data_IF_209152820803
#
_entry.id   IF_209152820803
#
_cell.length_a   1.000
_cell.length_b   1.000
_cell.length_c   1.000
_cell.angle_alpha   90.00
_cell.angle_beta   90.00
_cell.angle_gamma   90.00
#
_symmetry.space_group_name_H-M   'P 1'
#
loop_
_entity.id
_entity.type
_entity.pdbx_description
1 polymer ?
#
# COMPACT_ATOMS: atom_id res chain seq x y z
N UNK A 1 19.22 32.71 -9.12
CA UNK A 1 20.09 31.29 -8.87
C UNK A 1 20.73 32.61 -7.80
N UNK A 2 20.50 31.60 -6.29
CA UNK A 2 21.86 32.90 -5.40
C UNK A 2 22.96 32.30 -5.58
N UNK A 3 23.62 32.88 -4.75
CA UNK A 3 25.12 32.98 -4.89
C UNK A 3 25.96 31.66 -4.36
N UNK A 4 27.20 30.50 -4.36
CA UNK A 4 27.75 29.98 -4.64
C UNK A 4 27.80 28.94 -3.44
N UNK A 5 27.76 30.05 -2.31
CA UNK A 5 28.06 29.51 -0.71
C UNK A 5 27.13 29.27 -0.51
N UNK A 6 25.75 30.15 -1.01
CA UNK A 6 24.06 29.66 -0.20
C UNK A 6 23.79 28.40 -0.81
N UNK A 7 23.92 28.45 -1.68
CA UNK A 7 23.12 27.34 -3.00
C UNK A 7 23.64 25.81 -2.10
N UNK A 8 25.27 26.12 -1.98
CA UNK A 8 25.91 24.84 -1.23
C UNK A 8 25.13 24.54 0.09
N UNK A 9 24.97 25.69 0.60
CA UNK A 9 24.73 25.39 2.61
C UNK A 9 22.91 24.84 2.06
N UNK A 10 22.11 25.33 1.20
CA UNK A 10 20.96 24.97 0.73
C UNK A 10 20.91 23.44 0.17
N UNK A 11 21.60 23.11 -0.69
CA UNK A 11 21.73 22.04 -0.93
C UNK A 11 21.77 20.94 -0.11
N UNK A 12 23.17 21.04 0.60
CA UNK A 12 23.56 20.15 1.66
C UNK A 12 22.09 19.88 2.85
N UNK A 13 21.35 21.41 2.88
CA UNK A 13 20.52 21.42 3.93
C UNK A 13 19.43 19.90 3.61
N UNK A 14 18.78 20.21 2.36
CA UNK A 14 17.79 19.52 1.40
C UNK A 14 17.94 17.96 1.33
N UNK A 15 19.51 17.76 0.94
CA UNK A 15 19.74 16.75 0.08
C UNK A 15 20.89 15.58 1.21
N UNK A 16 20.55 16.29 2.40
CA UNK A 16 21.36 15.57 3.68
C UNK A 16 20.59 14.09 4.40
N UNK A 17 21.21 12.57 4.56
CA UNK A 17 20.58 11.75 5.09
C UNK A 17 20.51 11.92 6.74
N UNK A 18 19.45 11.78 6.89
CA UNK A 18 19.14 11.60 8.74
C UNK A 18 19.92 10.95 9.28
N UNK A 19 20.50 9.35 8.52
CA UNK A 19 20.62 8.00 9.02
C UNK A 19 22.46 8.09 8.25
N UNK A 20 23.03 8.92 7.98
CA UNK A 20 24.57 9.23 7.65
C UNK A 20 24.68 10.78 8.30
N UNK A 21 25.20 10.73 9.81
CA UNK A 21 25.51 11.55 10.39
C UNK A 21 27.41 11.45 9.61
N UNK A 22 27.81 12.29 9.27
CA UNK A 22 29.21 12.57 8.56
C UNK A 22 30.25 12.28 9.87
N UNK A 23 30.98 11.95 9.66
CA UNK A 23 31.89 11.78 10.60
C UNK A 23 32.29 13.20 10.81
N UNK A 24 32.95 14.06 11.59
CA UNK A 24 33.42 15.23 11.85
C UNK A 24 34.81 15.27 11.32
N UNK A 25 35.24 15.93 10.05
CA UNK A 25 36.13 16.13 9.33
C UNK A 25 36.36 15.77 7.90
N UNK A 26 35.68 15.11 7.14
CA UNK A 26 35.64 15.16 6.03
C UNK A 26 35.18 16.47 5.20
N UNK A 27 36.03 16.69 4.03
CA UNK A 27 36.31 18.38 3.79
C UNK A 27 34.83 17.78 2.44
N UNK A 28 32.98 18.38 2.94
CA UNK A 28 32.16 18.02 1.44
C UNK A 28 32.31 18.61 0.44
N UNK A 29 32.48 18.08 -0.26
CA UNK A 29 32.75 18.70 -1.69
C UNK A 29 32.09 19.33 -2.09
N UNK A 30 31.82 20.88 -2.50
CA UNK A 30 30.52 21.72 -2.90
C UNK A 30 29.57 21.28 -3.97
N UNK A 31 28.23 21.00 -3.26
CA UNK A 31 27.33 21.19 -3.80
C UNK A 31 26.83 22.23 -4.35
N UNK A 32 26.25 21.54 -6.14
CA UNK A 32 25.80 22.43 -7.37
C UNK A 32 24.81 21.83 -8.13
N UNK A 33 23.97 22.70 -8.69
CA UNK A 33 23.20 21.83 -9.90
C UNK A 33 23.99 21.08 -10.75
N UNK A 34 25.19 21.09 -11.10
CA UNK A 34 26.36 20.44 -11.98
C UNK A 34 26.34 18.81 -11.12
N UNK A 35 26.77 18.70 -10.49
CA UNK A 35 27.15 17.58 -9.69
C UNK A 35 25.87 16.92 -8.68
N UNK A 36 24.71 17.87 -8.57
CA UNK A 36 23.48 17.27 -8.02
C UNK A 36 23.14 15.70 -8.73
N UNK A 37 22.69 15.41 -9.68
CA UNK A 37 22.70 14.22 -10.10
C UNK A 37 23.40 12.85 -9.59
N UNK A 38 24.60 13.25 -9.61
CA UNK A 38 25.75 12.02 -9.32
C UNK A 38 25.31 12.13 -7.91
N UNK A 39 25.08 13.03 -7.40
CA UNK A 39 24.94 12.95 -5.62
C UNK A 39 23.80 12.50 -5.02
N UNK A 40 22.16 12.37 -5.97
CA UNK A 40 21.49 12.15 -5.59
C UNK A 40 21.01 10.28 -6.18
N UNK A 41 22.04 10.13 -7.77
CA UNK A 41 22.14 8.95 -7.60
C UNK A 41 22.93 7.74 -6.57
N UNK A 42 23.99 8.39 -5.61
CA UNK A 42 24.62 8.13 -4.49
C UNK A 42 23.42 7.84 -3.45
N UNK A 43 22.55 8.78 -3.00
CA UNK A 43 21.58 9.24 -1.97
C UNK A 43 20.57 8.45 -2.15
N UNK A 44 20.17 7.85 -3.24
CA UNK A 44 19.13 6.59 -3.86
C UNK A 44 19.63 5.20 -4.30
N UNK A 45 20.90 5.17 -3.60
CA UNK A 45 21.55 3.70 -3.98
C UNK A 45 21.20 2.97 -2.78
N UNK A 46 20.11 1.53 -2.84
CA UNK A 46 19.74 0.73 -2.23
C UNK A 46 21.24 -0.32 -2.13
N UNK A 47 20.89 -1.46 -1.30
CA UNK A 47 21.93 -2.04 -0.91
C UNK A 47 21.07 -3.17 -2.02
N UNK A 48 22.48 -4.11 -2.70
CA UNK A 48 21.67 -5.38 -3.86
C UNK A 48 21.13 -5.99 -2.82
N UNK A 49 21.05 -7.05 -1.86
CA UNK A 49 20.42 -7.82 -1.46
C UNK A 49 18.67 -7.50 -0.97
N UNK A 50 18.27 -6.07 -0.86
CA UNK A 50 16.47 -5.70 -0.83
C UNK A 50 16.19 -5.49 -2.32
N UNK A 51 17.19 -5.52 -3.61
CA UNK A 51 16.94 -5.85 -4.87
C UNK A 51 16.91 -7.31 -5.33
N UNK A 52 17.72 -7.98 -5.19
CA UNK A 52 17.65 -9.31 -5.76
C UNK A 52 16.13 -10.00 -4.51
N UNK A 53 16.38 -10.10 -2.91
CA UNK A 53 15.26 -10.66 -2.42
C UNK A 53 14.20 -10.75 -3.03
N UNK A 54 13.71 -10.35 -4.03
CA UNK A 54 12.00 -9.71 -4.44
C UNK A 54 11.97 -11.11 -5.66
N UNK A 55 10.87 -11.94 -4.70
CA UNK A 55 10.77 -13.05 -5.46
C UNK A 55 10.92 -14.07 -5.14
N UNK A 56 11.89 -14.90 -4.27
CA UNK A 56 12.46 -15.83 -3.78
C UNK A 56 12.52 -15.82 -2.12
N UNK A 57 11.83 -15.47 -1.71
CA UNK A 57 11.50 -15.80 0.05
C UNK A 57 10.94 -17.26 0.38
N UNK A 58 12.20 -17.81 0.77
CA UNK A 58 12.20 -18.61 1.42
C UNK A 58 10.55 -19.35 1.98
N UNK A 59 9.93 -20.10 1.84
CA UNK A 59 8.93 -20.63 2.10
C UNK A 59 7.37 -20.49 0.94
N UNK A 60 7.92 -19.73 0.13
CA UNK A 60 6.54 -19.31 -0.84
C UNK A 60 7.56 -20.24 -2.27
N UNK A 61 6.20 -20.58 -3.41
CA UNK A 61 6.36 -20.87 -4.57
C UNK A 61 4.99 -20.34 -5.42
N UNK A 62 5.55 -18.99 -6.27
CA UNK A 62 4.45 -19.07 -7.48
C UNK A 62 5.59 -17.86 -7.92
N UNK A 63 4.93 -16.52 -9.21
CA UNK A 63 5.33 -15.60 -9.44
C UNK A 63 5.23 -14.94 -8.44
N UNK A 64 6.40 -13.52 -8.38
CA UNK A 64 6.04 -12.84 -7.45
C UNK A 64 4.91 -11.71 -7.52
N UNK A 65 4.50 -11.43 -8.23
CA UNK A 65 3.17 -10.58 -8.54
C UNK A 65 2.14 -11.57 -8.05
N UNK A 66 1.41 -11.51 -6.88
CA UNK A 66 0.35 -12.89 -6.63
C UNK A 66 -1.23 -12.08 -7.59
N UNK A 67 -1.96 -12.93 -7.62
CA UNK A 67 -3.46 -12.71 -8.13
C UNK A 67 -3.94 -14.47 -8.30
N UNK A 68 -5.04 -13.88 -7.89
CA UNK A 68 -6.34 -15.14 -8.30
C UNK A 68 -6.31 -15.64 -9.75
N UNK A 69 -6.14 -16.99 -9.55
CA UNK A 69 -5.49 -17.96 -10.47
C UNK A 69 -6.92 -18.50 -11.85
N UNK A 70 -7.48 -17.12 -12.50
CA UNK A 70 -8.39 -17.43 -13.47
C UNK A 70 -7.98 -18.33 -14.48
N UNK A 71 -7.03 -19.40 -14.75
CA UNK A 71 -6.52 -19.99 -16.06
C UNK A 71 -7.01 -21.68 -15.55
N UNK A 72 -6.59 -21.88 -14.19
CA UNK A 72 -6.39 -22.83 -14.05
C UNK A 72 -6.74 -23.25 -12.57
N UNK A 73 -7.15 -22.38 -11.82
CA UNK A 73 -7.13 -22.10 -10.05
C UNK A 73 -8.54 -22.34 -9.58
N UNK A 74 -9.31 -22.11 -10.76
CA UNK A 74 -10.74 -22.12 -10.40
C UNK A 74 -11.91 -23.22 -11.02
N UNK A 75 -13.23 -22.88 -10.34
CA UNK A 75 -14.32 -23.86 -10.44
C UNK A 75 -15.18 -23.21 -10.40
N UNK A 76 -16.57 -23.51 -11.23
CA UNK A 76 -17.56 -22.59 -11.33
C UNK A 76 -17.77 -21.26 -12.50
N UNK A 77 -18.57 -20.32 -12.55
CA UNK A 77 -18.86 -19.22 -12.87
C UNK A 77 -18.13 -18.20 -11.78
N UNK A 78 -17.34 -17.12 -12.40
CA UNK A 78 -16.67 -16.15 -12.15
C UNK A 78 -16.81 -14.90 -12.77
N UNK A 79 -16.77 -13.83 -12.08
CA UNK A 79 -16.38 -12.38 -13.06
C UNK A 79 -15.25 -11.86 -11.63
N UNK A 80 -13.78 -12.20 -12.66
CA UNK A 80 -12.54 -11.17 -12.24
C UNK A 80 -12.47 -10.01 -12.40
N UNK A 81 -11.73 -9.06 -11.68
CA UNK A 81 -11.55 -7.84 -11.81
C UNK A 81 -10.00 -7.74 -13.07
N UNK A 82 -9.96 -6.61 -14.06
CA UNK A 82 -8.98 -6.76 -14.63
C UNK A 82 -7.45 -6.77 -13.79
N UNK A 83 -7.39 -6.37 -12.91
CA UNK A 83 -6.38 -6.72 -11.80
C UNK A 83 -6.23 -8.21 -11.53
N UNK A 84 -6.43 -8.98 -11.30
CA UNK A 84 -7.39 -10.06 -11.45
C UNK A 84 -6.91 -10.28 -9.29
N UNK A 85 -7.69 -9.07 -8.52
CA UNK A 85 -7.43 -9.51 -7.15
C UNK A 85 -9.43 -9.07 -7.16
N UNK A 86 -10.00 -8.49 -7.30
CA UNK A 86 -11.39 -8.70 -7.47
C UNK A 86 -11.96 -9.79 -8.07
N UNK A 87 -12.87 -10.39 -7.60
CA UNK A 87 -13.88 -11.46 -8.17
C UNK A 87 -15.65 -11.66 -7.29
N UNK A 88 -16.13 -11.87 -8.00
CA UNK A 88 -17.36 -12.19 -7.93
C UNK A 88 -18.26 -13.65 -8.37
N UNK A 89 -18.88 -14.28 -7.19
CA UNK A 89 -19.44 -15.26 -7.69
C UNK A 89 -21.14 -15.20 -8.63
N UNK A 90 -20.74 -16.07 -9.71
CA UNK A 90 -21.67 -16.15 -10.20
C UNK A 90 -22.55 -17.59 -10.82
N UNK A 91 -21.70 -18.39 -10.11
CA UNK A 91 -22.66 -19.72 -9.57
C UNK A 91 -23.08 -20.23 -8.57
N UNK A 92 -23.70 -21.30 -8.01
CA UNK A 92 -23.89 -21.98 -6.69
C UNK A 92 -22.96 -21.55 -5.35
N UNK A 93 -21.67 -22.21 -5.56
CA UNK A 93 -20.55 -21.73 -4.83
C UNK A 93 -19.50 -21.88 -5.58
N UNK A 94 -18.65 -21.26 -6.58
CA UNK A 94 -17.76 -21.11 -7.26
C UNK A 94 -16.44 -20.34 -6.42
N UNK A 95 -15.43 -21.50 -6.57
CA UNK A 95 -14.43 -21.71 -6.21
C UNK A 95 -13.16 -20.89 -6.87
N UNK A 96 -11.97 -19.97 -6.08
CA UNK A 96 -10.74 -19.78 -7.03
C UNK A 96 -10.18 -19.75 -6.24
N UNK A 97 -8.37 -20.43 -6.48
CA UNK A 97 -7.30 -20.05 -5.44
C UNK A 97 -6.39 -18.74 -6.61
N UNK A 98 -5.06 -18.64 -5.15
CA UNK A 98 -4.05 -17.58 -5.89
C UNK A 98 -3.40 -18.31 -6.84
N UNK A 99 -2.52 -17.52 -7.66
CA UNK A 99 -1.49 -18.21 -8.13
C UNK A 99 -0.22 -18.51 -7.35
N UNK A 100 0.36 -18.38 -5.86
CA UNK A 100 0.85 -18.59 -5.07
C UNK A 100 0.40 -19.00 -4.56
N UNK A 101 1.07 -20.50 -3.70
CA UNK A 101 1.61 -20.63 -2.31
C UNK A 101 2.51 -20.83 -1.21
N UNK A 102 2.72 -21.09 -0.11
CA UNK A 102 3.16 -20.98 0.76
C UNK A 102 3.31 -22.61 1.51
N UNK A 103 4.81 -23.19 1.72
CA UNK A 103 5.00 -24.01 2.29
C UNK A 103 6.16 -24.28 4.02
N UNK A 104 6.23 -22.69 4.31
CA UNK A 104 7.57 -22.55 5.05
C UNK A 104 7.14 -21.16 5.94
N UNK A 105 6.99 -21.08 7.05
CA UNK A 105 7.19 -19.68 7.33
C UNK A 105 5.66 -18.99 7.77
N UNK A 106 5.69 -17.81 8.50
CA UNK A 106 4.37 -17.37 8.57
C UNK A 106 3.92 -16.08 7.60
N UNK A 107 2.34 -16.34 7.07
CA UNK A 107 1.98 -15.96 5.73
C UNK A 107 1.05 -15.43 6.06
N UNK A 108 0.50 -13.96 5.61
CA UNK A 108 -0.88 -13.41 5.60
C UNK A 108 -1.32 -13.08 4.62
N UNK A 109 -2.26 -12.56 3.69
CA UNK A 109 -3.23 -11.72 3.12
C UNK A 109 -4.49 -11.52 3.54
N UNK A 110 -4.99 -10.33 3.11
CA UNK A 110 -5.93 -9.72 3.34
C UNK A 110 -7.31 -9.79 2.30
N UNK A 111 -8.71 -10.16 3.24
CA UNK A 111 -9.96 -10.22 2.26
C UNK A 111 -10.74 -9.00 2.47
N UNK A 112 -11.18 -7.94 1.83
CA UNK A 112 -12.15 -7.29 1.71
C UNK A 112 -13.46 -7.64 0.94
N UNK A 113 -14.04 -7.16 2.36
CA UNK A 113 -15.72 -8.05 1.98
C UNK A 113 -16.84 -6.50 1.15
N UNK A 114 -16.90 -7.22 -0.39
CA UNK A 114 -17.58 -6.18 -0.34
C UNK A 114 -19.26 -6.54 -0.53
N UNK A 115 -19.79 -7.89 -0.08
CA UNK A 115 -20.77 -8.02 0.43
C UNK A 115 -21.13 -8.87 1.24
N UNK A 116 -22.12 -9.08 2.29
CA UNK A 116 -21.90 -10.07 3.78
C UNK A 116 -22.73 -11.28 3.42
N UNK A 117 -22.86 -11.52 2.31
CA UNK A 117 -23.28 -13.13 2.00
C UNK A 117 -22.80 -14.36 2.47
N UNK A 118 -23.06 -15.80 1.65
CA UNK A 118 -22.45 -17.18 1.85
C UNK A 118 -21.11 -17.09 0.93
N UNK A 119 -20.20 -17.01 1.84
CA UNK A 119 -18.55 -17.12 1.39
C UNK A 119 -17.98 -17.84 2.36
N UNK A 120 -16.59 -18.49 2.25
CA UNK A 120 -15.87 -19.56 2.67
C UNK A 120 -14.21 -18.77 2.15
N UNK A 121 -13.68 -18.22 3.11
CA UNK A 121 -12.19 -17.89 3.37
C UNK A 121 -11.27 -18.62 3.37
N UNK A 122 -10.01 -18.78 2.77
CA UNK A 122 -9.29 -19.18 3.86
C UNK A 122 -8.18 -20.08 2.67
N UNK A 123 -7.58 -21.30 3.02
CA UNK A 123 -6.14 -21.94 2.08
C UNK A 123 -6.68 -23.29 2.35
N UNK A 124 -6.20 -23.78 0.62
CA UNK A 124 -6.24 -24.76 0.54
C UNK A 124 -5.19 -25.59 -0.01
N UNK A 125 -4.87 -26.96 -0.34
CA UNK A 125 -3.73 -27.52 -1.01
C UNK A 125 -3.91 -27.66 -2.16
N UNK A 126 -2.88 -28.01 -2.93
CA UNK A 126 -3.24 -28.50 -4.54
C UNK A 126 -3.81 -29.87 -4.82
N UNK A 127 -3.94 -30.26 -4.00
CA UNK A 127 -5.07 -31.38 -3.79
C UNK A 127 -6.43 -31.59 -3.80
N UNK A 128 -6.67 -30.22 -3.31
CA UNK A 128 -8.37 -29.73 -3.19
C UNK A 128 -8.82 -29.64 -4.46
N UNK A 129 -9.73 -30.73 -4.33
CA UNK A 129 -10.55 -30.66 -5.76
C UNK A 129 -11.92 -29.77 -5.79
N UNK A 130 -11.95 -29.05 -6.48
CA UNK A 130 -13.36 -28.09 -6.40
C UNK A 130 -14.55 -28.54 -7.55
N UNK A 131 -15.67 -28.23 -6.68
CA UNK A 131 -17.27 -28.38 -7.29
C UNK A 131 -17.60 -27.41 -7.09
N UNK A 132 -19.23 -27.55 -7.24
CA UNK A 132 -19.80 -26.17 -7.68
C UNK A 132 -20.52 -26.94 -6.07
N UNK A 133 -20.93 -27.39 -5.34
CA UNK A 133 -21.59 -28.11 -3.89
C UNK A 133 -20.95 -27.99 -2.92
N UNK A 134 -19.61 -27.94 -2.78
CA UNK A 134 -18.44 -27.73 -1.57
C UNK A 134 -17.39 -26.82 -2.53
N UNK A 135 -17.04 -25.89 -1.11
CA UNK A 135 -16.44 -25.02 -0.91
C UNK A 135 -15.06 -25.36 -0.56
N UNK A 136 -14.11 -24.24 -0.17
CA UNK A 136 -13.19 -24.44 0.66
C UNK A 136 -13.27 -24.16 2.24
N UNK A 137 -12.55 -25.28 2.49
CA UNK A 137 -12.87 -25.87 4.34
C UNK A 137 -14.43 -27.10 4.08
N UNK A 138 -14.56 -27.78 2.96
CA UNK A 138 -15.39 -28.58 2.80
C UNK A 138 -14.44 -29.96 3.07
N UNK A 139 -13.46 -29.82 2.40
CA UNK A 139 -12.25 -31.24 2.44
C UNK A 139 -11.19 -31.02 3.20
N UNK A 140 -10.50 -32.36 3.80
CA UNK A 140 -9.43 -32.30 4.74
C UNK A 140 -7.92 -31.47 4.08
N UNK A 141 -8.28 -31.55 2.64
CA UNK A 141 -7.38 -30.22 2.26
C UNK A 141 -7.53 -28.98 1.82
N UNK A 142 -8.61 -28.37 2.89
CA UNK A 142 -8.77 -26.95 3.38
C UNK A 142 -9.27 -26.69 4.40
N UNK A 143 -9.21 -25.05 4.45
CA UNK A 143 -9.90 -24.53 5.80
C UNK A 143 -10.32 -23.35 5.99
N UNK A 144 -11.43 -22.62 6.10
CA UNK A 144 -12.23 -21.97 5.88
C UNK A 144 -12.53 -21.13 7.06
N UNK A 145 -12.89 -20.04 6.55
CA UNK A 145 -13.65 -19.07 7.36
C UNK A 145 -15.13 -18.61 6.78
N UNK A 146 -16.28 -18.98 7.80
CA UNK A 146 -17.16 -18.10 7.29
C UNK A 146 -18.62 -17.37 7.74
N UNK A 147 -17.76 -15.50 7.94
CA UNK A 147 -18.45 -15.07 8.79
C UNK A 147 -19.70 -14.66 8.65
N UNK A 148 -20.88 -14.75 7.67
CA UNK A 148 -21.99 -14.81 7.61
C UNK A 148 -22.35 -15.80 8.23
N UNK A 149 -21.93 -17.34 8.57
CA UNK A 149 -22.07 -18.47 9.54
C UNK A 149 -21.67 -18.37 10.74
N UNK A 150 -20.65 -17.21 10.85
CA UNK A 150 -19.77 -17.03 12.12
C UNK A 150 -19.24 -18.71 12.55
N UNK A 151 -18.83 -19.08 11.41
CA UNK A 151 -18.25 -20.66 11.41
C UNK A 151 -16.63 -20.72 10.88
N UNK A 152 -15.96 -22.03 11.05
CA UNK A 152 -14.62 -22.15 10.42
C UNK A 152 -15.32 -23.81 10.06
N UNK A 153 -14.69 -23.87 8.78
CA UNK A 153 -14.60 -25.26 8.37
C UNK A 153 -13.31 -26.02 8.35
N UNK A 154 -13.71 -27.29 7.71
CA UNK A 154 -12.28 -28.60 7.60
C UNK A 154 -13.35 -29.58 7.74
N UNK A 155 -13.73 -30.45 6.76
CA UNK A 155 -14.77 -31.39 6.20
C UNK A 155 -16.08 -31.43 7.03
N UNK A 156 -15.86 -30.73 8.52
CA UNK A 156 -17.23 -30.65 9.56
C UNK A 156 -17.20 -29.34 10.16
N UNK A 157 -17.85 -28.18 10.51
CA UNK A 157 -18.38 -27.36 10.69
C UNK A 157 -18.03 -26.81 12.43
N UNK A 158 -17.82 -26.01 12.40
CA UNK A 158 -17.90 -25.49 14.30
C UNK A 158 -17.95 -24.27 14.36
N UNK A 159 -18.75 -23.14 15.50
CA UNK A 159 -18.77 -22.19 15.87
C UNK A 159 -17.46 -21.67 15.88
N UNK A 160 -16.93 -20.45 14.86
CA UNK A 160 -15.55 -19.74 15.42
C UNK A 160 -16.21 -18.27 14.73
N UNK A 161 -15.46 -17.20 14.96
CA UNK A 161 -15.09 -15.58 14.79
C UNK A 161 -16.86 -15.02 15.12
N UNK A 162 -16.67 -13.51 14.23
CA UNK A 162 -18.02 -13.14 14.64
C UNK A 162 -18.71 -12.71 12.99
N UNK A 163 -19.68 -12.32 13.49
CA UNK A 163 -20.29 -11.67 11.68
C UNK A 163 -19.47 -10.74 10.81
N UNK A 164 -19.38 -10.90 9.63
CA UNK A 164 -18.76 -9.62 8.65
C UNK A 164 -19.58 -9.07 8.25
N UNK A 165 -19.34 -8.07 7.56
CA UNK A 165 -20.15 -7.12 6.90
C UNK A 165 -19.44 -6.61 5.85
N UNK A 166 -20.03 -6.02 4.67
CA UNK A 166 -19.72 -5.15 3.50
C UNK A 166 -19.15 -4.28 4.45
N UNK A 167 -17.97 -4.09 4.01
CA UNK A 167 -16.73 -2.83 4.51
C UNK A 167 -15.66 -3.44 5.37
N UNK A 168 -16.03 -4.73 6.06
CA UNK A 168 -14.94 -5.23 6.90
C UNK A 168 -13.71 -6.00 6.15
N UNK A 169 -12.67 -6.01 6.70
CA UNK A 169 -10.82 -6.99 6.08
C UNK A 169 -10.96 -7.88 6.95
N UNK A 170 -10.93 -9.37 6.43
CA UNK A 170 -10.68 -10.72 6.88
C UNK A 170 -8.94 -10.89 6.87
N UNK A 171 -8.43 -10.45 7.73
CA UNK A 171 -6.73 -10.92 7.58
C UNK A 171 -6.66 -12.56 7.48
N UNK A 172 -6.56 -13.07 6.98
CA UNK A 172 -6.29 -14.59 7.20
C UNK A 172 -5.16 -15.03 6.98
N UNK A 173 -4.75 -15.62 8.30
CA UNK A 173 -3.12 -15.85 9.10
C UNK A 173 -2.71 -17.13 9.15
N UNK A 174 -1.24 -17.52 8.10
CA UNK A 174 -0.68 -19.20 8.39
C UNK A 174 0.20 -19.45 8.33
N UNK A 175 0.51 -19.72 10.19
CA UNK A 175 2.30 -20.17 10.77
C UNK A 175 2.03 -21.65 10.19
N UNK A 176 3.29 -22.20 9.09
CA UNK A 176 3.86 -23.17 8.97
C UNK A 176 4.50 -23.56 10.01
N UNK A 177 5.51 -22.74 10.55
CA UNK A 177 6.85 -23.22 11.64
C UNK A 177 5.19 -23.70 12.99
N UNK A 178 5.15 -23.21 13.33
CA UNK A 178 3.61 -23.70 14.20
C UNK A 178 2.56 -24.82 13.76
N UNK A 179 2.07 -24.37 12.86
CA UNK A 179 1.26 -25.39 12.11
C UNK A 179 -0.02 -24.75 12.45
N UNK A 180 -0.26 -23.50 12.98
CA UNK A 180 -1.22 -22.76 12.99
C UNK A 180 -1.97 -21.82 11.92
N UNK A 181 -3.40 -21.70 12.08
CA UNK A 181 -4.74 -21.01 11.07
C UNK A 181 -5.35 -20.22 11.58
N UNK A 182 -5.44 -18.74 12.12
CA UNK A 182 -5.77 -18.10 12.22
C UNK A 182 -6.42 -16.57 11.52
N UNK A 183 -7.79 -15.98 12.27
CA UNK A 183 -8.46 -15.09 11.19
C UNK A 183 -8.10 -13.71 12.43
N UNK A 184 -8.31 -12.81 11.94
CA UNK A 184 -8.20 -11.23 12.19
C UNK A 184 -9.86 -10.61 11.11
N UNK A 185 -10.58 -10.12 12.24
CA UNK A 185 -11.62 -9.08 11.25
C UNK A 185 -11.75 -7.78 12.02
N UNK A 186 -11.02 -7.00 11.03
CA UNK A 186 -10.40 -5.60 11.00
C UNK A 186 -9.72 -5.61 12.14
N UNK A 187 -8.45 -6.42 12.30
CA UNK A 187 -7.08 -6.35 13.42
C UNK A 187 -7.63 -6.77 14.16
N UNK A 188 -8.77 -7.27 14.61
CA UNK A 188 -9.18 -8.08 16.03
C UNK A 188 -9.04 -9.47 15.44
N UNK A 189 -7.90 -10.32 16.50
CA UNK A 189 -7.64 -11.53 16.50
C UNK A 189 -9.32 -12.18 16.76
N UNK A 190 -9.50 -13.07 16.27
CA UNK A 190 -11.07 -14.01 15.97
C UNK A 190 -10.33 -15.34 17.07
N UNK A 191 -9.10 -15.54 17.43
CA UNK A 191 -8.34 -16.66 18.22
C UNK A 191 -7.22 -17.77 16.97
N UNK A 192 -7.26 -18.55 17.65
CA UNK A 192 -6.74 -19.59 16.61
C UNK A 192 -7.80 -20.90 16.13
N UNK A 193 -8.17 -20.82 14.77
CA UNK A 193 -9.31 -21.71 13.81
C UNK A 193 -8.64 -22.78 14.10
N UNK A 194 -7.19 -23.34 13.41
CA UNK A 194 -7.12 -24.82 13.61
C UNK A 194 -5.36 -24.99 14.02
N UNK A 195 -5.53 -25.92 14.34
CA UNK A 195 -3.64 -26.56 14.85
C UNK A 195 -3.59 -28.02 14.65
N UNK A 196 -2.28 -28.09 14.53
CA UNK A 196 -1.56 -29.24 13.97
C UNK A 196 -1.62 -29.44 12.26
N UNK A 197 -1.53 -28.74 11.74
CA UNK A 197 -1.83 -28.52 10.21
C UNK A 197 -0.34 -29.34 9.43
N UNK A 198 -1.06 -30.45 8.75
CA UNK A 198 -0.31 -31.03 7.62
C UNK A 198 0.61 -30.43 7.17
N UNK A 199 1.89 -30.34 7.65
CA UNK A 199 3.14 -30.13 6.86
C UNK A 199 3.98 -31.05 6.45
N UNK A 200 5.30 -30.41 5.58
CA UNK A 200 6.08 -32.05 4.95
C UNK A 200 6.63 -31.75 3.32
N UNK A 201 7.05 -32.56 2.70
CA UNK A 201 7.49 -32.49 1.42
C UNK A 201 5.80 -32.42 0.88
N UNK A 202 5.64 -32.30 -0.45
CA UNK A 202 4.72 -31.76 -1.28
C UNK A 202 3.58 -30.80 -0.88
N UNK A 203 3.57 -30.48 0.85
CA UNK A 203 2.83 -29.76 1.46
C UNK A 203 2.71 -28.10 0.93
N UNK A 204 1.96 -27.70 0.28
CA UNK A 204 1.45 -26.25 0.29
C UNK A 204 0.43 -25.90 0.68
N UNK A 205 -0.15 -24.29 0.79
CA UNK A 205 -1.13 -23.51 0.52
C UNK A 205 -1.38 -22.61 -0.20
N UNK A 206 -2.30 -22.95 -0.41
CA UNK A 206 -2.60 -21.42 -1.45
C UNK A 206 -3.89 -20.81 -0.41
N UNK A 207 -4.27 -19.38 -1.00
CA UNK A 207 -5.61 -18.44 -0.57
C UNK A 207 -5.77 -18.68 -1.43
N UNK A 208 -7.23 -19.03 -1.03
CA UNK A 208 -8.56 -19.44 -1.78
C UNK A 208 -9.89 -19.38 -1.22
N UNK A 209 -11.04 -19.16 -1.87
CA UNK A 209 -12.33 -18.55 -1.35
C UNK A 209 -13.32 -19.18 -2.47
N UNK A 210 -14.43 -19.69 -1.73
CA UNK A 210 -16.14 -19.89 -2.38
C UNK A 210 -16.68 -18.84 -2.11
N UNK A 211 -17.50 -18.32 -2.78
CA UNK A 211 -18.71 -17.09 -2.84
C UNK A 211 -19.92 -17.77 -3.58
N UNK A 212 -20.79 -17.65 -3.17
CA UNK A 212 -22.67 -17.97 -3.55
C UNK A 212 -22.43 -16.61 -4.92
N UNK A 213 -23.58 -17.01 -5.37
CA UNK A 213 -24.01 -16.11 -6.31
C UNK A 213 -24.00 -14.67 -5.97
N UNK A 214 -23.50 -13.64 -6.38
CA UNK A 214 -23.90 -12.19 -6.47
C UNK A 214 -22.97 -11.94 -5.33
N UNK A 215 -22.10 -12.70 -5.06
CA UNK A 215 -21.10 -12.65 -3.27
C UNK A 215 -19.68 -12.13 -4.05
N UNK A 216 -19.05 -11.18 -3.46
CA UNK A 216 -18.20 -10.50 -4.03
C UNK A 216 -16.67 -9.88 -3.25
N UNK A 217 -15.68 -9.87 -3.16
CA UNK A 217 -14.17 -9.95 -2.54
C UNK A 217 -13.38 -8.69 -3.78
N UNK A 218 -13.04 -8.29 -2.65
CA UNK A 218 -11.08 -8.11 -3.10
C UNK A 218 -10.03 -8.33 -2.49
N UNK A 219 -9.31 -9.20 -2.71
CA UNK A 219 -8.19 -9.59 -2.05
C UNK A 219 -6.67 -8.38 -2.33
N UNK A 220 -6.10 -9.19 -1.06
CA UNK A 220 -4.70 -8.32 -1.13
C UNK A 220 -3.83 -8.67 -0.52
N UNK A 221 -2.96 -9.46 -1.38
CA UNK A 221 -1.95 -10.23 -1.34
C UNK A 221 -0.25 -9.45 -0.85
N UNK A 222 -0.63 -7.89 -0.94
CA UNK A 222 0.46 -7.25 -0.60
C UNK A 222 1.14 -6.21 -1.89
N UNK A 223 0.32 -6.64 -2.90
CA UNK A 223 0.25 -5.84 -4.33
C UNK A 223 -0.23 -4.42 -3.37
N UNK A 224 -0.99 -3.90 -2.19
CA UNK A 224 -0.74 -2.48 -1.61
C UNK A 224 -0.45 -2.77 -0.07
N UNK A 225 0.19 -1.43 0.40
CA UNK A 225 0.03 -1.86 1.66
C UNK A 225 -1.18 -2.76 2.48
N UNK A 226 -0.71 -3.65 3.25
CA UNK A 226 -1.99 -4.54 4.16
C UNK A 226 -2.28 -3.75 5.31
N UNK A 227 -3.34 -3.56 5.26
CA UNK A 227 -4.16 -2.39 6.18
C UNK A 227 -3.84 -2.95 7.64
N UNK A 228 -3.90 -3.91 8.20
CA UNK A 228 -4.16 -4.07 9.72
C UNK A 228 -2.31 -5.11 10.43
N UNK A 229 -1.59 -4.99 9.45
CA UNK A 229 -0.04 -5.65 9.15
C UNK A 229 1.00 -4.42 9.71
N UNK A 230 0.76 -3.24 9.38
CA UNK A 230 2.25 -2.19 10.21
C UNK A 230 1.59 -1.68 10.99
N UNK A 231 1.60 -1.14 12.88
CA UNK A 231 1.42 -0.07 13.90
C UNK A 231 1.15 -0.32 14.86
N UNK A 232 0.52 0.38 15.63
CA UNK A 232 0.26 -0.65 17.07
C UNK A 232 -0.89 -1.14 17.78
N UNK A 233 -1.58 -1.82 16.35
CA UNK A 233 -2.67 -3.12 16.36
C UNK A 233 -1.97 -3.93 15.59
N UNK A 234 -0.43 -4.15 15.55
CA UNK A 234 -0.03 -5.07 14.56
C UNK A 234 -0.45 -6.65 15.54
N UNK A 235 -1.39 -6.81 15.26
CA UNK A 235 -1.97 -8.64 15.57
C UNK A 235 -1.13 -9.54 14.92
N UNK A 236 -0.35 -8.91 13.75
CA UNK A 236 -0.32 -10.12 12.41
C UNK A 236 1.35 -9.68 12.26
N UNK A 237 2.28 -9.11 13.82
CA UNK A 237 3.40 -9.25 13.97
C UNK A 237 4.48 -10.36 13.22
N UNK A 238 5.27 -10.48 12.51
CA UNK A 238 5.78 -11.46 12.39
C UNK A 238 5.56 -12.57 11.54
N UNK A 239 4.42 -12.04 10.94
CA UNK A 239 3.71 -12.39 9.38
C UNK A 239 4.48 -11.98 8.00
N UNK A 240 4.71 -12.18 6.88
CA UNK A 240 4.74 -11.56 6.25
C UNK A 240 3.84 -11.96 4.77
N UNK A 241 3.59 -10.67 4.26
CA UNK A 241 2.34 -10.41 2.79
C UNK A 241 2.82 -11.75 1.87
N UNK A 242 2.32 -12.16 1.09
CA UNK A 242 2.37 -13.36 -0.26
C UNK A 242 3.30 -12.38 -1.31
N UNK A 243 3.10 -11.45 -1.60
CA UNK A 243 3.39 -10.41 -2.55
C UNK A 243 4.39 -9.46 -1.59
N UNK A 244 5.38 -9.51 -2.02
CA UNK A 244 6.73 -8.66 -1.14
C UNK A 244 6.53 -7.13 -1.65
N UNK A 245 6.62 -6.21 -0.78
CA UNK A 245 7.06 -4.85 -0.68
C UNK A 245 7.62 -4.95 -1.82
N UNK A 246 7.45 -3.80 -2.62
CA UNK A 246 8.68 -2.69 -3.53
C UNK A 246 9.93 -2.56 -2.60
N UNK A 247 10.25 -2.58 -1.74
CA UNK A 247 10.83 -2.20 -0.87
C UNK A 247 12.29 -0.99 -1.23
N UNK A 248 12.93 -1.64 -2.44
CA UNK A 248 14.00 -0.77 -2.71
C UNK A 248 13.59 0.56 -3.17
N UNK A 249 12.38 0.59 -3.73
CA UNK A 249 11.61 1.84 -4.36
C UNK A 249 10.92 2.57 -3.24
N UNK A 250 10.02 1.68 -2.44
CA UNK A 250 10.08 2.32 -1.30
C UNK A 250 10.93 3.28 -0.63
N UNK A 251 11.96 2.59 -0.16
CA UNK A 251 13.20 3.82 0.27
C UNK A 251 13.33 4.80 0.21
N UNK A 252 13.66 4.81 -1.46
CA UNK A 252 13.97 5.28 -2.75
C UNK A 252 12.66 6.62 -2.50
N UNK A 253 11.61 6.68 -2.43
CA UNK A 253 10.35 7.44 -2.86
C UNK A 253 10.35 7.85 -1.09
N UNK A 254 10.69 7.14 0.14
CA UNK A 254 11.18 8.06 1.56
C UNK A 254 11.85 9.48 1.44
N UNK A 255 13.46 8.52 0.95
CA UNK A 255 13.83 9.59 0.73
C UNK A 255 14.01 11.19 0.00
N UNK A 256 13.08 10.96 -0.89
CA UNK A 256 12.93 11.35 -1.56
C UNK A 256 11.57 12.31 -1.17
N UNK A 257 10.86 12.29 -0.49
CA UNK A 257 9.77 12.67 0.26
C UNK A 257 10.32 13.34 1.58
N UNK A 258 11.46 12.57 1.91
CA UNK A 258 12.43 13.51 3.09
C UNK A 258 12.64 14.89 2.60
N UNK A 259 13.47 14.65 1.30
CA UNK A 259 14.14 16.11 0.50
C UNK A 259 12.97 17.13 0.02
N UNK A 260 11.96 16.78 -0.41
CA UNK A 260 10.92 17.48 -0.38
C UNK A 260 10.18 18.04 0.36
N UNK A 261 10.17 17.40 1.37
CA UNK A 261 9.93 17.95 2.89
C UNK A 261 10.43 19.45 3.69
N UNK A 262 11.90 18.72 2.78
CA UNK A 262 13.21 19.51 3.58
C UNK A 262 12.64 21.07 2.69
N UNK A 263 12.83 20.73 1.44
CA UNK A 263 12.13 21.98 0.49
C UNK A 263 10.98 23.06 1.13
N UNK A 264 9.90 22.00 1.36
CA UNK A 264 8.82 22.72 2.18
C UNK A 264 9.01 23.34 3.45
N UNK A 265 10.67 23.33 3.85
CA UNK A 265 10.46 23.39 5.58
C UNK A 265 11.81 24.68 5.43
N UNK A 266 12.69 25.16 4.60
CA UNK A 266 13.68 26.17 4.16
C UNK A 266 13.63 27.33 3.47
N UNK A 267 12.86 27.81 3.76
CA UNK A 267 13.47 29.20 2.54
C UNK A 267 14.73 30.21 2.70
N UNK A 268 15.06 30.44 1.19
CA UNK A 268 16.45 30.76 1.40
C UNK A 268 16.39 32.41 1.21
N UNK A 269 16.85 33.35 1.96
CA UNK A 269 16.98 34.83 2.38
C UNK A 269 18.26 35.21 1.36
N UNK A 270 17.81 36.00 0.26
CA UNK A 270 19.13 36.47 -0.62
C UNK A 270 19.49 37.52 -0.40
N UNK A 271 18.75 37.90 0.63
CA UNK A 271 19.26 39.74 1.09
C UNK A 271 20.30 39.39 2.48
N UNK A 272 20.07 38.61 3.44
CA UNK A 272 20.73 38.15 4.28
C UNK A 272 21.87 37.02 4.15
N UNK A 273 21.47 36.35 2.83
CA UNK A 273 22.65 35.40 2.39
C UNK A 273 22.35 34.19 2.94
N UNK A 274 21.15 33.70 4.06
CA UNK A 274 20.79 32.55 5.10
C UNK A 274 20.21 31.56 4.58
N UNK A 275 20.21 30.91 4.95
CA UNK A 275 19.11 29.51 5.25
C UNK A 275 18.09 30.38 6.73
N UNK A 276 16.99 29.81 6.52
CA UNK A 276 15.61 30.89 7.53
C UNK A 276 14.99 29.41 7.81
N UNK A 277 14.17 28.50 8.59
CA UNK A 277 13.66 27.44 8.75
C UNK A 277 12.09 28.01 8.77
N UNK A 278 11.00 27.33 8.70
CA UNK A 278 9.84 27.85 8.43
C UNK A 278 8.29 26.58 8.57
N UNK A 279 7.70 26.59 9.87
CA UNK A 279 7.06 25.91 9.43
C UNK A 279 6.46 25.71 7.96
N UNK A 280 6.32 24.54 7.79
CA UNK A 280 5.76 23.78 6.28
C UNK A 280 4.15 24.41 5.62
N UNK A 281 3.21 24.55 7.19
CA UNK A 281 2.07 25.15 7.47
C UNK A 281 1.60 26.69 6.68
N UNK A 282 3.27 27.38 6.23
CA UNK A 282 2.92 28.79 5.86
C UNK A 282 4.06 28.32 4.32
N UNK A 283 4.29 27.56 4.02
CA UNK A 283 5.34 27.66 2.66
C UNK A 283 4.07 28.05 1.36
N UNK A 284 5.40 29.00 0.77
CA UNK A 284 4.37 29.47 -0.69
C UNK A 284 5.60 29.36 -1.85
N UNK A 285 5.34 28.68 -3.21
CA UNK A 285 5.50 28.62 -3.97
C UNK A 285 6.19 30.12 -4.64
N UNK A 286 7.47 30.62 -4.20
CA UNK A 286 7.67 32.11 -4.87
C UNK A 286 8.43 32.32 -6.03
N UNK A 287 8.43 30.99 -6.60
CA UNK A 287 8.99 31.30 -8.07
C UNK A 287 10.56 31.49 -7.93
N UNK A 288 11.07 30.99 -7.38
CA UNK A 288 12.40 31.15 -6.63
C UNK A 288 13.16 29.93 -7.71
N UNK A 289 14.26 30.41 -8.65
CA UNK A 289 15.19 29.89 -9.46
C UNK A 289 15.70 28.27 -8.98
N UNK A 290 15.76 28.83 -8.05
CA UNK A 290 17.00 27.69 -7.07
C UNK A 290 16.02 26.78 -6.32
N UNK A 291 15.29 26.82 -5.92
CA UNK A 291 13.91 26.23 -5.36
C UNK A 291 13.14 25.36 -6.34
N UNK A 292 12.76 25.83 -7.17
CA UNK A 292 12.97 25.34 -8.87
C UNK A 292 13.36 24.05 -9.06
N UNK A 293 14.66 24.71 -9.71
CA UNK A 293 15.66 23.64 -9.93
C UNK A 293 15.71 22.39 -9.43
N UNK A 294 15.70 22.77 -7.35
CA UNK A 294 15.84 21.95 -6.67
C UNK A 294 14.98 20.83 -6.93
N UNK A 295 13.34 21.26 -6.76
CA UNK A 295 12.46 20.49 -7.25
C UNK A 295 12.52 19.84 -8.21
N UNK A 296 12.78 20.20 -9.53
CA UNK A 296 13.12 19.84 -10.67
C UNK A 296 13.48 18.31 -10.99
N UNK A 297 15.42 17.96 -10.00
CA UNK A 297 15.67 17.57 -9.53
C UNK A 297 15.02 16.21 -8.50
N UNK A 298 14.30 17.20 -7.83
CA UNK A 298 13.51 15.78 -7.24
C UNK A 298 12.56 14.75 -7.57
N UNK A 299 11.92 15.86 -8.54
CA UNK A 299 10.77 14.98 -9.19
C UNK A 299 11.33 13.72 -10.25
N UNK A 300 12.16 14.32 -11.28
CA UNK A 300 13.49 13.66 -12.12
C UNK A 300 13.23 12.15 -11.58
N UNK A 301 13.47 11.82 -10.51
CA UNK A 301 13.42 10.87 -9.57
C UNK A 301 12.27 10.07 -9.25
N UNK A 302 11.13 10.99 -8.35
CA UNK A 302 9.85 11.13 -7.73
C UNK A 302 9.12 10.42 -8.58
N UNK A 303 8.80 11.23 -9.74
CA UNK A 303 7.77 11.05 -10.78
C UNK A 303 7.61 9.61 -11.35
N UNK A 304 8.54 9.01 -11.62
CA UNK A 304 8.45 7.52 -12.04
C UNK A 304 7.84 6.80 -10.85
N UNK A 305 8.27 6.90 -9.73
CA UNK A 305 7.66 5.76 -8.17
C UNK A 305 6.21 6.19 -7.63
N UNK A 306 5.52 7.34 -8.38
CA UNK A 306 4.40 7.90 -8.30
C UNK A 306 3.43 8.07 -8.91
N UNK A 307 3.94 6.69 -9.86
CA UNK A 307 2.85 5.70 -10.29
C UNK A 307 2.49 4.78 -9.94
N UNK A 308 3.21 4.01 -9.06
CA UNK A 308 3.11 2.82 -8.59
C UNK A 308 2.11 2.64 -7.20
N UNK A 309 1.71 2.29 -7.90
CA UNK A 309 -0.06 1.86 -6.96
C UNK A 309 0.50 1.79 -5.28
N UNK A 310 1.55 0.95 -5.39
CA UNK A 310 2.04 0.76 -3.38
C UNK A 310 2.83 1.89 -2.86
N UNK A 311 3.26 3.06 -3.80
CA UNK A 311 4.08 4.03 -3.24
C UNK A 311 3.25 5.29 -3.24
N UNK A 312 1.81 5.59 -4.32
CA UNK A 312 1.31 6.79 -4.25
C UNK A 312 0.29 6.36 -2.36
N UNK A 313 0.40 5.42 -2.44
CA UNK A 313 -0.77 4.59 -1.25
C UNK A 313 0.36 4.61 0.19
N UNK A 314 1.46 4.91 0.24
CA UNK A 314 2.15 4.53 1.55
C UNK A 314 3.33 5.84 1.69
N UNK A 315 3.16 6.63 0.54
CA UNK A 315 4.01 7.50 0.33
C UNK A 315 3.08 8.77 0.43
N UNK A 316 2.45 9.03 -0.62
CA UNK A 316 2.10 10.49 -1.12
C UNK A 316 0.74 10.43 -0.47
N UNK A 317 -0.28 9.40 -0.81
CA UNK A 317 -1.35 10.03 0.28
C UNK A 317 -1.04 9.90 2.04
N UNK A 318 -0.16 9.18 2.48
CA UNK A 318 0.01 9.30 3.86
C UNK A 318 0.60 10.30 4.06
N UNK A 319 1.13 11.30 3.80
CA UNK A 319 2.22 12.50 3.46
C UNK A 319 1.30 13.00 3.23
N UNK A 320 0.00 13.84 2.35
CA UNK A 320 -0.89 14.35 2.08
C UNK A 320 -2.36 14.57 3.47
N UNK A 321 -2.57 12.92 3.61
CA UNK A 321 -2.95 13.10 4.86
C UNK A 321 -2.74 13.36 6.30
N UNK A 322 -1.10 12.95 6.28
CA UNK A 322 -0.54 13.94 7.44
C UNK A 322 -0.27 15.17 7.75
N UNK A 323 -0.50 15.96 6.33
CA UNK A 323 -0.81 17.37 6.27
C UNK A 323 -2.05 17.82 6.86
N UNK A 324 -3.26 16.83 6.07
CA UNK A 324 -4.75 17.06 6.67
C UNK A 324 -4.83 16.80 8.50
N UNK A 325 -3.64 16.51 9.12
CA UNK A 325 -4.26 16.14 10.61
C UNK A 325 -3.49 17.61 11.18
N UNK A 326 -1.96 18.12 10.47
CA UNK A 326 -2.20 19.16 11.11
C UNK A 326 -2.14 20.66 10.80
N UNK A 327 -2.04 21.63 11.73
CA UNK A 327 -2.63 22.67 11.34
C UNK A 327 -3.80 22.90 11.40
N UNK A 328 -4.28 24.18 10.57
CA UNK A 328 -6.03 24.89 10.19
C UNK A 328 -6.25 24.02 9.34
N UNK A 329 -8.00 23.79 9.25
CA UNK A 329 -8.04 23.38 7.69
C UNK A 329 -8.05 24.36 6.67
N UNK A 330 -8.06 25.47 6.61
CA UNK A 330 -7.47 26.20 5.58
C UNK A 330 -6.05 26.29 5.11
N UNK A 331 -4.95 26.20 6.13
CA UNK A 331 -3.83 25.95 5.65
C UNK A 331 -3.42 24.54 5.26
N UNK A 332 -3.90 23.51 5.96
CA UNK A 332 -4.24 21.97 4.94
C UNK A 332 -4.52 22.01 3.79
N UNK A 333 -5.54 22.76 3.37
CA UNK A 333 -6.10 22.98 2.33
C UNK A 333 -5.44 23.57 1.15
N UNK A 334 -4.34 24.67 1.68
CA UNK A 334 -3.55 25.36 0.81
C UNK A 334 -2.64 24.77 0.52
N UNK A 335 -2.08 24.03 1.25
CA UNK A 335 -0.49 22.86 1.47
C UNK A 335 -0.43 21.99 0.59
N UNK A 336 -1.62 21.10 0.60
CA UNK A 336 -2.51 20.06 -0.69
C UNK A 336 -2.60 20.89 -1.50
N UNK A 337 -3.07 22.12 -1.66
CA UNK A 337 -3.50 22.82 -3.50
C UNK A 337 -1.72 23.23 -3.67
N UNK A 338 -0.93 23.47 -3.27
CA UNK A 338 0.43 23.34 -3.39
C UNK A 338 1.53 22.60 -4.13
N UNK A 339 1.25 21.39 -3.00
CA UNK A 339 1.42 19.88 -3.52
C UNK A 339 1.12 20.00 -4.68
N UNK A 340 -0.05 19.72 -4.91
CA UNK A 340 -0.60 19.55 -6.13
C UNK A 340 -0.40 20.16 -7.62
N UNK A 341 -0.22 21.62 -7.50
CA UNK A 341 0.44 22.45 -8.46
C UNK A 341 1.33 21.86 -8.52
N UNK A 342 2.64 21.63 -7.34
CA UNK A 342 4.19 20.84 -8.19
C UNK A 342 4.21 20.11 -8.58
N UNK A 343 3.04 18.85 -8.45
CA UNK A 343 2.04 17.65 -9.21
C UNK A 343 2.77 17.88 -10.48
N UNK A 344 1.31 18.91 -10.99
CA UNK A 344 1.31 19.39 -12.28
C UNK A 344 2.56 20.22 -12.79
N UNK A 345 3.12 20.74 -12.34
CA UNK A 345 4.26 21.37 -12.82
C UNK A 345 5.51 20.50 -13.02
N UNK A 346 5.75 19.83 -12.31
CA UNK A 346 7.28 18.66 -12.45
C UNK A 346 7.18 17.14 -12.50
N UNK A 347 5.88 16.98 -13.23
CA UNK A 347 5.66 15.35 -13.89
C UNK A 347 5.08 15.81 -14.75
N UNK A 348 5.41 14.96 -15.92
CA UNK A 348 4.54 14.44 -17.31
C UNK A 348 3.55 14.33 -16.81
N UNK A 349 2.73 14.56 -18.47
CA UNK A 349 0.74 14.46 -18.52
C UNK A 349 0.58 13.38 -17.85
N UNK A 350 1.19 12.64 -18.43
CA UNK A 350 1.24 10.61 -17.92
C UNK A 350 0.63 10.18 -16.78
N UNK A 351 2.46 11.12 -15.98
CA UNK A 351 3.01 10.44 -14.79
C UNK A 351 1.60 11.01 -13.76
N UNK A 352 1.38 12.35 -13.83
CA UNK A 352 0.51 12.72 -12.77
C UNK A 352 -1.18 12.38 -12.77
N UNK A 353 -1.25 12.15 -14.30
CA UNK A 353 -2.53 11.84 -14.84
C UNK A 353 -2.79 10.19 -13.89
N UNK A 354 -1.81 9.25 -13.89
CA UNK A 354 -1.46 7.94 -13.22
C UNK A 354 -1.31 7.85 -11.64
N UNK A 355 -0.92 9.28 -11.33
CA UNK A 355 -0.86 9.65 -10.17
C UNK A 355 -1.73 9.51 -9.04
N UNK A 356 -2.49 10.38 -9.57
CA UNK A 356 -4.14 11.24 -9.52
C UNK A 356 -5.15 10.12 -9.62
N UNK A 357 -5.06 9.23 -10.60
CA UNK A 357 -5.94 7.91 -10.64
C UNK A 357 -5.50 7.26 -9.95
N UNK A 358 -4.52 6.29 -9.86
CA UNK A 358 -4.35 5.71 -8.24
C UNK A 358 -4.57 6.41 -6.87
N UNK A 359 -4.06 7.74 -6.58
CA UNK A 359 -4.23 8.19 -5.52
C UNK A 359 -5.94 8.38 -5.22
N UNK A 360 -6.58 8.58 -5.98
CA UNK A 360 -8.03 8.49 -6.15
C UNK A 360 -9.41 7.30 -5.90
N UNK A 361 -8.68 6.67 -6.52
CA UNK A 361 -9.17 4.86 -6.35
C UNK A 361 -8.88 4.52 -5.14
N UNK A 362 -7.27 4.64 -4.38
CA UNK A 362 -7.22 4.56 -2.98
C UNK A 362 -8.09 5.11 -2.26
N UNK A 363 -8.07 6.53 -2.10
CA UNK A 363 -9.04 6.72 -0.97
C UNK A 363 -10.40 6.70 -1.53
N UNK A 364 -10.90 6.65 -2.81
CA UNK A 364 -12.48 5.74 -2.14
C UNK A 364 -12.83 4.60 -1.71
N UNK A 365 -11.27 3.48 -1.85
CA UNK A 365 -11.40 2.32 -1.62
C UNK A 365 -11.22 2.57 0.20
N UNK A 366 -10.19 2.93 0.53
CA UNK A 366 -10.10 3.48 1.91
C UNK A 366 -11.18 4.11 2.41
N UNK A 367 -11.91 4.78 2.19
CA UNK A 367 -13.33 5.28 2.29
C UNK A 367 -14.43 4.67 2.87
N UNK A 368 -14.55 3.84 1.27
CA UNK A 368 -16.05 2.77 1.29
C UNK A 368 -15.67 1.53 2.39
N UNK A 369 -14.30 1.35 2.29
CA UNK A 369 -14.27 0.00 3.31
C UNK A 369 -13.66 0.44 4.47
N UNK A 370 -13.05 1.18 5.19
CA UNK A 370 -13.10 2.02 6.44
C UNK A 370 -14.05 1.05 7.25
N UNK A 371 -13.50 0.45 8.05
CA UNK A 371 -14.31 0.23 9.62
C UNK A 371 -15.19 1.25 9.76
N UNK A 372 -16.65 1.01 9.94
CA UNK A 372 -17.50 2.13 10.39
C UNK A 372 -17.69 2.05 11.91
N UNK A 373 -16.36 3.28 12.41
CA UNK A 373 -17.03 3.19 14.05
C UNK A 373 -17.63 4.60 14.14
N UNK A 374 -18.58 4.61 15.10
CA UNK A 374 -19.03 5.85 15.84
C UNK A 374 -18.88 7.25 15.55
N UNK A 375 -17.63 7.60 15.22
CA UNK A 375 -17.11 9.33 14.98
C UNK A 375 -16.84 9.05 13.50
N UNK A 376 -16.99 8.16 12.61
CA UNK A 376 -16.47 7.93 11.31
C UNK A 376 -15.15 8.66 10.51
N UNK A 377 -14.48 8.65 11.50
CA UNK A 377 -13.08 9.56 11.88
C UNK A 377 -12.32 8.69 10.86
N UNK A 378 -11.90 8.05 10.57
CA UNK A 378 -11.45 7.38 9.41
C UNK A 378 -11.73 7.62 8.16
N UNK A 379 -13.20 7.79 7.94
CA UNK A 379 -14.17 8.12 6.59
C UNK A 379 -13.81 9.57 5.81
N UNK A 380 -14.45 10.33 7.69
CA UNK A 380 -14.72 11.26 7.76
C UNK A 380 -12.52 12.18 7.23
N UNK A 381 -11.69 11.26 7.61
CA UNK A 381 -10.32 11.96 7.28
C UNK A 381 -9.88 11.67 5.45
N UNK A 382 -10.69 10.65 5.36
CA UNK A 382 -10.22 10.07 3.59
C UNK A 382 -10.95 11.45 2.69
N UNK A 383 -12.53 11.48 3.30
CA UNK A 383 -13.20 12.27 2.64
C UNK A 383 -12.60 13.58 2.41
N UNK A 384 -12.31 14.49 4.11
CA UNK A 384 -11.24 15.98 3.57
C UNK A 384 -10.12 15.34 2.35
N UNK A 385 -9.60 14.69 2.55
CA UNK A 385 -8.09 14.82 1.67
C UNK A 385 -8.87 14.70 0.01
N UNK A 386 -9.92 14.13 -0.37
CA UNK A 386 -10.65 13.74 -1.40
C UNK A 386 -11.22 15.15 -1.99
N UNK A 387 -12.27 16.06 -0.48
CA UNK A 387 -12.61 17.06 -1.21
C UNK A 387 -11.28 17.93 -1.37
N UNK A 388 -10.32 18.17 -0.99
CA UNK A 388 -9.33 18.91 -1.12
C UNK A 388 -8.59 19.27 -2.28
N UNK A 389 -8.33 17.47 -3.05
CA UNK A 389 -8.34 17.36 -4.38
C UNK A 389 -9.04 17.71 -5.30
N UNK A 390 -10.30 17.67 -5.26
CA UNK A 390 -11.59 17.96 -6.06
C UNK A 390 -11.37 19.70 -6.16
N UNK A 391 -11.26 20.12 -5.07
CA UNK A 391 -11.34 22.12 -5.25
C UNK A 391 -10.37 22.40 -5.68
N UNK A 392 -8.98 21.65 -5.47
CA UNK A 392 -7.80 22.04 -7.07
C UNK A 392 -8.91 22.13 -8.66
N UNK A 393 -8.53 23.08 -9.19
CA UNK A 393 -8.96 23.00 -10.42
C UNK A 393 -8.42 22.64 -11.67
N UNK A 394 -7.37 22.08 -11.65
CA UNK A 394 -6.63 21.15 -13.22
C UNK A 394 -6.73 19.47 -12.30
N UNK A 395 -6.27 18.98 -10.83
CA UNK A 395 -7.03 17.81 -10.68
C UNK A 395 -8.21 17.64 -10.70
N UNK A 396 -8.94 18.33 -9.98
CA UNK A 396 -10.61 18.25 -10.84
C UNK A 396 -10.89 17.82 -11.91
N UNK A 397 -10.54 18.93 -12.92
CA UNK A 397 -11.33 18.98 -14.46
C UNK A 397 -10.73 17.79 -14.72
N UNK A 398 -9.52 16.81 -14.76
CA UNK A 398 -8.98 15.49 -15.50
C UNK A 398 -9.87 14.26 -14.42
N UNK A 399 -10.02 14.27 -13.07
CA UNK A 399 -10.70 13.92 -12.34
C UNK A 399 -11.99 13.43 -13.15
N UNK A 400 -12.80 14.34 -12.91
CA UNK A 400 -14.25 14.17 -14.05
C UNK A 400 -14.79 13.99 -15.09
N UNK A 401 -13.62 13.89 -16.04
CA UNK A 401 -13.15 13.73 -17.58
C UNK A 401 -12.81 12.11 -17.74
N UNK A 402 -11.98 11.66 -16.77
CA UNK A 402 -12.02 10.34 -16.82
C UNK A 402 -11.59 9.15 -16.13
N UNK A 403 -11.61 9.54 -14.93
CA UNK A 403 -11.45 8.64 -13.94
C UNK A 403 -13.04 8.67 -12.41
N UNK A 404 -14.12 9.57 -12.17
CA UNK A 404 -15.26 9.85 -12.21
C UNK A 404 -16.11 9.97 -12.78
#
# INVERSE_FOLDING_TARGET
IVHEKLLNDYLHRIFSSPDHVPPAATSRKPLNFQNLPEHLDQLLQVDNEDEESQGQAEGRLGPSTVVLDHTGGFEGLLLVDDDLLGVIGHSNFGTIRSTTCVYKGKWVYEVLISSQGLMQIGWCTINCRFNQEEGVGDTHNSYAYDGNRVRKWNVTTTNYGKAWAAGDIVSCLIDLDDGTLSFCLNGVSLGIAFENLSRGLGMAYFPAISLSFKESVAFNFGSRPLRYHFGKMAVVAGFRPLQDPPCADLVRAQRLLGCFRAVLSVELDPVEGRLVEKESSEWQLQGQPTILLTLAHIFQHFAPLLRKVYLVEAVLMSFLLGIMEKGTPAQAQSLVHQVLDLLWLFMEDYEVQDCLKQLMMSLLRLYRFSPIVPDLGLQIHYLRLTISILRHQKSRKFLLSNVL
#
